data_IF_112457016204
#
_entry.id   IF_112457016204
#
_cell.length_a   1.000
_cell.length_b   1.000
_cell.length_c   1.000
_cell.angle_alpha   90.00
_cell.angle_beta   90.00
_cell.angle_gamma   90.00
#
_symmetry.space_group_name_H-M   'P 1'
#
loop_
_entity.id
_entity.type
_entity.pdbx_description
1 polymer ?
#
# COMPACT_ATOMS: atom_id res chain seq x y z
N UNK A 1 -20.65 48.79 0.69
CA UNK A 1 -21.26 47.33 -0.64
C UNK A 1 -19.82 46.99 -1.01
N UNK A 2 -18.95 46.09 -0.57
CA UNK A 2 -18.13 45.52 -1.08
C UNK A 2 -18.17 43.95 -0.66
N UNK A 3 -19.08 42.96 -1.00
CA UNK A 3 -18.76 41.83 -0.68
C UNK A 3 -17.20 40.56 -0.93
N UNK A 4 -17.44 39.83 -0.15
CA UNK A 4 -17.20 38.09 -0.09
C UNK A 4 -15.87 38.10 -1.33
N UNK A 5 -14.43 37.48 -0.87
CA UNK A 5 -13.53 36.63 -1.40
C UNK A 5 -12.57 36.04 -0.56
N UNK A 6 -13.31 35.13 0.49
CA UNK A 6 -11.99 35.25 1.51
C UNK A 6 -12.77 33.39 1.84
N UNK A 7 -13.69 33.19 1.72
CA UNK A 7 -14.11 31.75 1.69
C UNK A 7 -13.73 31.09 0.47
N UNK A 8 -12.26 30.60 0.23
CA UNK A 8 -12.55 29.87 -0.61
C UNK A 8 -11.87 28.34 0.11
N UNK A 9 -12.69 27.51 0.60
CA UNK A 9 -12.67 26.19 1.32
C UNK A 9 -11.58 25.74 1.04
N UNK A 10 -10.39 25.45 1.77
CA UNK A 10 -9.54 24.33 1.54
C UNK A 10 -10.29 23.27 2.53
N UNK A 11 -11.33 22.54 1.65
CA UNK A 11 -11.96 20.88 1.76
C UNK A 11 -10.78 20.08 1.87
N UNK A 12 -10.12 19.83 3.10
CA UNK A 12 -9.46 18.88 3.82
C UNK A 12 -9.02 17.79 3.18
N UNK A 13 -8.75 17.28 1.32
CA UNK A 13 -8.33 16.12 1.31
C UNK A 13 -7.60 15.55 3.00
N UNK A 14 -8.45 14.08 3.21
CA UNK A 14 -7.96 13.41 4.26
C UNK A 14 -6.85 12.50 3.72
N UNK A 15 -5.44 12.41 3.03
CA UNK A 15 -4.74 11.37 2.41
C UNK A 15 -4.25 10.33 3.63
N UNK A 16 -4.53 9.47 3.59
CA UNK A 16 -4.48 7.98 4.74
C UNK A 16 -2.78 7.37 4.43
N UNK A 17 -1.88 7.09 4.63
CA UNK A 17 -1.23 6.27 3.81
C UNK A 17 -1.28 4.93 4.79
N UNK A 18 -0.84 3.92 4.22
CA UNK A 18 -1.15 2.73 5.21
C UNK A 18 0.43 1.93 4.89
N UNK A 19 1.38 1.47 6.23
CA UNK A 19 2.75 1.54 6.45
C UNK A 19 2.60 -0.37 6.32
N UNK A 20 3.62 -0.63 5.85
CA UNK A 20 3.46 -2.48 5.52
C UNK A 20 4.86 -2.94 5.99
N UNK A 21 4.93 -4.03 6.94
CA UNK A 21 6.22 -4.92 7.35
C UNK A 21 6.76 -5.62 5.73
N UNK A 22 8.10 -5.49 5.47
CA UNK A 22 8.74 -6.13 4.61
C UNK A 22 8.95 -7.64 5.29
N UNK A 23 8.86 -8.29 5.92
CA UNK A 23 9.25 -9.73 6.54
C UNK A 23 9.09 -10.92 5.63
N UNK A 24 9.84 -11.70 5.26
CA UNK A 24 9.82 -13.20 4.40
C UNK A 24 9.68 -14.08 5.46
N UNK A 25 9.95 -13.95 7.09
CA UNK A 25 9.64 -14.72 8.27
C UNK A 25 7.97 -14.74 8.42
N UNK A 26 7.83 -15.61 8.48
CA UNK A 26 5.87 -15.09 8.85
C UNK A 26 5.90 -16.14 9.64
N UNK A 27 4.83 -15.77 10.82
CA UNK A 27 4.75 -16.10 12.00
C UNK A 27 3.69 -16.08 12.46
N UNK A 28 3.17 -17.34 13.53
CA UNK A 28 1.43 -16.61 13.56
C UNK A 28 1.20 -16.10 14.86
N UNK A 29 0.09 -15.30 14.66
CA UNK A 29 -0.63 -14.15 15.91
C UNK A 29 -0.41 -14.43 16.88
N UNK A 30 -0.59 -13.72 17.57
CA UNK A 30 -1.67 -14.41 19.09
C UNK A 30 -3.17 -14.14 18.37
N UNK A 31 -3.41 -14.13 17.76
CA UNK A 31 -5.22 -13.48 17.00
C UNK A 31 -5.24 -14.87 16.40
N UNK A 32 -4.03 -15.31 15.56
CA UNK A 32 -4.11 -16.99 15.11
C UNK A 32 -4.12 -17.03 13.22
N UNK A 33 -3.40 -15.72 13.39
CA UNK A 33 -3.71 -15.26 11.69
C UNK A 33 -2.51 -15.21 11.19
N UNK A 34 -1.64 -15.10 10.39
CA UNK A 34 -0.35 -14.82 9.59
C UNK A 34 0.23 -13.47 9.73
N UNK A 35 1.24 -13.34 10.11
CA UNK A 35 1.52 -12.05 10.85
C UNK A 35 2.15 -10.67 9.24
N UNK A 36 2.54 -11.43 8.43
CA UNK A 36 2.22 -10.74 7.57
C UNK A 36 1.30 -10.42 6.78
N UNK A 37 0.16 -11.00 6.63
CA UNK A 37 -1.33 -10.87 6.57
C UNK A 37 -1.62 -9.89 7.07
N UNK A 38 -1.84 -10.43 8.23
CA UNK A 38 -2.71 -9.64 9.44
C UNK A 38 -1.89 -7.97 9.51
N UNK A 39 -1.04 -8.19 9.42
CA UNK A 39 -0.17 -6.61 9.56
C UNK A 39 -0.20 -6.10 8.18
N UNK A 40 -0.06 -6.43 7.23
CA UNK A 40 -0.38 -5.52 5.79
C UNK A 40 -2.04 -5.34 5.45
N UNK A 41 -2.65 -6.58 5.40
CA UNK A 41 -3.72 -6.37 4.87
C UNK A 41 -4.88 -6.26 5.56
N UNK A 42 -4.96 -7.15 7.11
CA UNK A 42 -6.34 -7.73 7.31
C UNK A 42 -6.77 -6.75 8.76
N UNK A 43 -5.29 -5.84 9.14
CA UNK A 43 -5.71 -4.83 10.31
C UNK A 43 -5.91 -3.51 9.54
N UNK A 44 -5.42 -3.23 8.51
CA UNK A 44 -5.56 -2.14 7.39
C UNK A 44 -7.15 -2.44 7.06
N UNK A 45 -7.34 -3.35 6.75
CA UNK A 45 -8.95 -3.15 6.04
C UNK A 45 -9.65 -3.25 7.23
N UNK A 46 -9.86 -3.71 7.85
CA UNK A 46 -10.42 -3.25 9.75
C UNK A 46 -10.24 -2.09 9.73
N UNK A 47 -9.13 -1.22 9.99
CA UNK A 47 -9.28 0.10 10.40
C UNK A 47 -9.86 0.68 9.23
N UNK A 48 -10.10 0.18 7.62
CA UNK A 48 -10.86 1.29 7.04
C UNK A 48 -12.56 0.91 7.33
N UNK A 49 -11.95 -0.39 7.61
CA UNK A 49 -14.01 -0.21 8.01
C UNK A 49 -14.66 0.28 8.76
N UNK A 50 -13.84 0.35 10.14
CA UNK A 50 -14.23 1.21 11.55
C UNK A 50 -13.79 2.50 11.05
N UNK A 51 -13.38 3.08 9.94
CA UNK A 51 -12.94 4.65 10.02
C UNK A 51 -14.20 5.07 8.99
N UNK A 52 -14.78 4.01 7.48
CA UNK A 52 -15.60 4.06 6.88
C UNK A 52 -16.44 5.57 6.65
N UNK A 53 -17.52 5.61 8.08
CA UNK A 53 -18.14 6.43 8.23
C UNK A 53 -17.53 7.97 8.22
N UNK A 54 -16.43 7.88 8.76
CA UNK A 54 -15.34 9.72 8.67
C UNK A 54 -14.99 9.78 7.47
N UNK A 55 -14.25 8.73 6.70
CA UNK A 55 -13.48 8.88 5.27
C UNK A 55 -14.70 9.10 4.10
N UNK A 56 -16.10 8.30 4.15
CA UNK A 56 -16.89 8.42 2.99
C UNK A 56 -17.60 10.06 3.31
N UNK A 57 -17.14 10.64 2.40
CA UNK A 57 -17.94 12.22 2.28
C UNK A 57 -18.04 12.51 1.16
N UNK A 58 -19.02 12.59 0.27
CA UNK A 58 -19.74 13.23 -0.89
C UNK A 58 -18.67 14.85 -1.20
N UNK A 59 -19.06 15.46 -0.47
CA UNK A 59 -18.54 17.13 -0.30
C UNK A 59 -17.20 17.13 -0.33
N UNK A 60 -16.39 15.97 0.75
CA UNK A 60 -15.00 16.37 1.07
C UNK A 60 -14.37 14.70 0.74
N UNK A 61 -13.59 14.82 -0.61
CA UNK A 61 -13.11 13.77 -1.24
C UNK A 61 -11.78 13.12 -0.09
N UNK A 62 -12.11 12.19 0.10
CA UNK A 62 -10.67 11.19 0.69
C UNK A 62 -10.11 10.41 -0.01
N UNK A 63 -8.90 10.33 0.60
CA UNK A 63 -7.94 9.46 -0.37
C UNK A 63 -6.91 8.78 0.31
N UNK A 64 -7.35 7.11 -0.12
CA UNK A 64 -6.41 5.82 0.84
C UNK A 64 -5.15 5.71 -0.06
N UNK A 65 -4.03 5.92 0.42
CA UNK A 65 -2.51 5.24 -0.27
C UNK A 65 -2.01 4.34 0.10
N UNK A 66 -1.86 3.44 -0.47
CA UNK A 66 -1.20 1.97 -0.09
C UNK A 66 -0.35 1.82 -0.48
N UNK A 67 1.20 1.21 0.40
CA UNK A 67 2.38 1.30 0.47
C UNK A 67 1.85 -0.25 -0.37
N UNK A 68 3.07 -0.34 -1.97
CA UNK A 68 2.74 -1.47 -2.15
C UNK A 68 4.36 -1.58 -2.47
N UNK A 69 4.73 -2.62 -3.36
CA UNK A 69 6.13 -3.26 -4.02
C UNK A 69 6.00 -3.22 -5.31
N UNK A 70 7.11 -3.57 -6.26
CA UNK A 70 7.39 -3.99 -7.56
C UNK A 70 7.70 -5.44 -7.26
N UNK A 71 7.65 -6.05 -6.39
CA UNK A 71 7.21 -7.70 -5.60
C UNK A 71 5.88 -7.72 -5.74
N UNK A 72 4.86 -7.36 -6.18
CA UNK A 72 3.56 -7.57 -5.83
C UNK A 72 3.15 -8.25 -7.23
N UNK A 73 3.04 -9.97 -7.04
CA UNK A 73 3.41 -10.77 -7.93
C UNK A 73 2.30 -11.77 -7.99
N UNK A 74 1.34 -11.85 -9.09
CA UNK A 74 0.16 -12.73 -9.32
C UNK A 74 0.15 -14.21 -8.92
N UNK A 75 1.93 -14.53 -9.35
CA UNK A 75 2.27 -15.82 -9.29
C UNK A 75 2.43 -16.37 -7.54
N UNK A 76 2.22 -15.84 -7.05
CA UNK A 76 2.54 -15.64 -5.44
C UNK A 76 1.16 -15.32 -4.71
N UNK A 77 -0.19 -15.46 -5.23
CA UNK A 77 -1.32 -15.87 -4.46
C UNK A 77 -1.89 -16.22 -4.71
N UNK A 78 -2.56 -16.76 -3.76
CA UNK A 78 -3.75 -17.72 -4.16
C UNK A 78 -4.52 -16.82 -2.95
N UNK A 79 -6.56 -17.00 -4.04
CA UNK A 79 -7.56 -16.20 -3.27
C UNK A 79 -8.12 -17.73 -1.76
N UNK A 80 -7.42 -18.85 -2.44
CA UNK A 80 -7.85 -20.07 -1.04
C UNK A 80 -6.97 -20.04 -0.31
N UNK A 81 -6.08 -19.32 0.11
CA UNK A 81 -4.85 -19.57 0.89
C UNK A 81 -4.40 -17.69 1.22
N UNK A 82 -5.67 -16.78 1.30
CA UNK A 82 -5.50 -15.72 1.45
C UNK A 82 -4.20 -15.09 2.44
N UNK A 83 -4.02 -15.74 3.36
CA UNK A 83 -2.85 -15.38 4.37
C UNK A 83 -1.46 -16.15 3.50
N UNK A 84 -1.29 -16.02 3.09
CA UNK A 84 -0.14 -16.90 2.36
C UNK A 84 0.50 -18.22 3.24
N UNK A 85 -0.03 -18.80 3.89
CA UNK A 85 0.03 -19.66 4.89
C UNK A 85 0.81 -20.80 4.60
N UNK A 86 0.63 -21.39 3.60
CA UNK A 86 1.39 -22.49 2.70
C UNK A 86 2.64 -22.19 1.60
N UNK A 87 2.54 -20.69 1.72
CA UNK A 87 3.72 -20.38 0.90
C UNK A 87 4.85 -19.73 0.84
N UNK A 88 6.14 -19.76 0.34
CA UNK A 88 7.67 -19.32 0.76
C UNK A 88 7.45 -17.73 0.70
N UNK A 89 6.88 -16.99 -0.06
CA UNK A 89 6.90 -15.71 -0.66
C UNK A 89 5.67 -14.87 0.27
N UNK A 90 5.41 -14.74 1.61
CA UNK A 90 4.57 -13.85 2.25
C UNK A 90 4.64 -12.48 1.94
N UNK A 91 5.59 -11.56 1.69
CA UNK A 91 5.73 -10.49 1.47
C UNK A 91 4.80 -10.19 0.30
N UNK A 92 6.06 -10.98 -0.70
CA UNK A 92 5.01 -10.84 -2.32
C UNK A 92 3.70 -11.08 -2.37
N UNK A 93 3.12 -12.11 -1.69
CA UNK A 93 1.82 -12.20 -1.66
C UNK A 93 1.08 -10.75 -1.49
N UNK A 94 1.16 -10.69 0.17
CA UNK A 94 0.66 -9.21 0.49
C UNK A 94 0.96 -8.33 -0.28
N UNK A 95 1.63 -8.11 -0.78
CA UNK A 95 1.80 -6.68 -1.92
C UNK A 95 0.92 -6.95 -2.56
N UNK A 96 0.73 -8.00 -3.33
CA UNK A 96 -0.27 -8.45 -4.63
C UNK A 96 -1.86 -8.09 -3.94
N UNK A 97 -1.84 -8.56 -3.08
CA UNK A 97 -3.69 -8.34 -1.76
C UNK A 97 -3.91 -6.69 -2.22
N UNK A 98 -2.53 -6.00 -1.56
CA UNK A 98 -2.77 -4.90 -1.38
C UNK A 98 -3.99 -3.89 -2.52
N UNK A 99 -2.70 -4.31 -3.92
CA UNK A 99 -3.48 -4.15 -5.18
C UNK A 99 -4.29 -4.38 -5.35
N UNK A 100 -5.11 -5.61 -4.78
CA UNK A 100 -6.45 -6.28 -5.23
C UNK A 100 -7.37 -5.04 -4.33
N UNK A 101 -7.09 -5.25 -2.89
CA UNK A 101 -7.76 -4.53 -2.34
C UNK A 101 -8.16 -3.00 -2.58
N UNK A 102 -7.25 -2.23 -2.63
CA UNK A 102 -7.07 -0.73 -3.41
C UNK A 102 -8.13 -0.88 -4.61
N UNK A 103 -8.15 -2.20 -5.29
CA UNK A 103 -8.76 -1.36 -6.23
C UNK A 103 -10.23 -2.01 -5.61
N UNK A 104 -10.45 -2.96 -5.22
CA UNK A 104 -11.63 -3.28 -4.93
C UNK A 104 -12.86 -1.93 -3.61
N UNK A 105 -11.73 -1.16 -3.18
CA UNK A 105 -12.00 -0.37 -2.17
C UNK A 105 -12.53 0.95 -2.96
N UNK A 106 -11.53 1.45 -4.05
CA UNK A 106 -11.68 2.45 -4.70
C UNK A 106 -13.21 2.32 -5.52
N UNK A 107 -13.38 1.22 -6.17
CA UNK A 107 -14.73 0.95 -7.07
C UNK A 107 -15.75 0.64 -5.77
N UNK A 108 -15.40 0.31 -4.79
CA UNK A 108 -17.25 0.23 -3.95
C UNK A 108 -17.20 1.49 -3.23
N UNK A 109 -16.12 2.20 -2.96
CA UNK A 109 -16.47 3.63 -1.86
C UNK A 109 -16.19 4.79 -2.82
N UNK A 110 -15.76 5.18 -3.98
CA UNK A 110 -15.26 6.14 -4.73
C UNK A 110 -16.56 6.78 -5.03
N UNK A 111 -17.64 6.53 -5.36
CA UNK A 111 -19.41 6.66 -5.34
C UNK A 111 -19.73 7.88 -3.86
N UNK A 112 -18.61 7.30 -3.06
CA UNK A 112 -19.00 8.00 -1.72
C UNK A 112 -18.22 9.05 -1.37
N UNK A 113 -17.50 9.33 -2.37
CA UNK A 113 -15.86 10.20 -1.75
C UNK A 113 -14.89 9.83 -1.94
N UNK A 114 -14.37 8.47 -1.38
CA UNK A 114 -13.74 7.92 -0.77
C UNK A 114 -13.14 6.53 -1.95
N UNK A 115 -11.46 7.89 -2.33
CA UNK A 115 -10.55 7.32 -3.59
C UNK A 115 -9.82 6.26 -2.78
N UNK A 116 -9.35 5.11 -3.46
CA UNK A 116 -8.11 4.63 -3.43
C UNK A 116 -6.76 4.53 -4.42
N UNK A 117 -5.56 5.09 -4.36
CA UNK A 117 -4.48 4.67 -4.54
C UNK A 117 -3.18 4.24 -4.09
N UNK A 118 -2.52 3.40 -5.29
CA UNK A 118 -1.29 2.33 -4.97
C UNK A 118 0.05 2.99 -5.06
N UNK A 119 0.97 3.52 -4.28
CA UNK A 119 2.39 4.00 -4.31
C UNK A 119 3.58 2.62 -4.38
N UNK A 120 4.59 2.64 -4.42
CA UNK A 120 5.86 2.09 -5.15
C UNK A 120 7.06 2.79 -4.52
N UNK A 121 7.53 2.58 -3.67
CA UNK A 121 8.82 3.41 -2.93
C UNK A 121 10.08 3.23 -4.25
N UNK A 122 10.40 2.22 -4.68
CA UNK A 122 11.28 1.61 -5.51
C UNK A 122 11.95 1.15 -4.20
N UNK A 123 13.61 0.46 -4.74
CA UNK A 123 14.50 -0.08 -3.95
C UNK A 123 15.50 1.44 -3.49
N UNK A 124 15.10 1.50 -1.77
CA UNK A 124 16.00 1.94 -0.92
C UNK A 124 16.60 1.43 -0.20
N UNK A 125 17.61 2.15 0.48
CA UNK A 125 18.79 1.35 0.86
C UNK A 125 18.40 2.24 2.27
N UNK A 126 17.95 0.93 3.47
CA UNK A 126 17.37 1.27 5.04
C UNK A 126 18.33 0.88 5.55
N UNK A 127 18.44 1.00 6.92
CA UNK A 127 19.00 0.94 8.01
C UNK A 127 19.33 -0.68 8.23
N UNK A 128 18.58 -1.28 7.14
CA UNK A 128 18.17 -2.93 7.52
C UNK A 128 19.42 -3.30 6.11
N UNK A 129 19.72 -2.72 5.28
CA UNK A 129 20.30 -3.33 3.92
C UNK A 129 21.42 -2.45 4.63
N UNK A 130 22.11 -1.62 5.61
CA UNK A 130 23.84 -1.29 5.61
C UNK A 130 24.24 -2.39 7.13
N UNK A 131 23.26 -2.86 7.58
CA UNK A 131 23.82 -4.02 8.59
C UNK A 131 24.49 -5.10 7.85
N UNK A 132 23.94 -5.57 6.61
CA UNK A 132 24.27 -6.55 6.49
C UNK A 132 25.43 -7.15 5.43
N UNK A 133 26.13 -5.97 5.52
CA UNK A 133 27.51 -5.72 4.54
C UNK A 133 28.48 -4.62 5.29
N UNK A 134 29.71 -5.29 5.26
CA UNK A 134 31.04 -4.61 5.36
C UNK A 134 31.13 -2.94 5.07
N UNK A 135 31.33 -2.35 5.79
CA UNK A 135 31.96 -0.95 5.39
C UNK A 135 32.86 -1.05 3.93
N UNK A 136 33.41 -1.74 3.91
CA UNK A 136 34.12 -1.86 2.59
C UNK A 136 33.68 -2.17 1.24
N UNK A 137 32.86 -3.39 1.36
CA UNK A 137 31.95 -4.28 0.76
C UNK A 137 30.83 -2.45 0.23
N UNK A 138 30.25 -2.13 0.60
CA UNK A 138 29.47 -1.15 0.36
C UNK A 138 30.45 -0.19 -0.01
N UNK A 139 31.60 0.31 -0.16
CA UNK A 139 32.45 1.64 -0.99
C UNK A 139 32.03 0.79 -2.23
N UNK A 140 32.43 -0.63 -2.06
CA UNK A 140 32.31 -1.39 -3.67
C UNK A 140 31.16 -1.02 -4.63
N UNK A 141 30.24 -1.39 -3.92
CA UNK A 141 28.86 -1.87 -4.09
C UNK A 141 28.03 0.06 -4.92
N UNK A 142 28.41 0.53 -4.08
CA UNK A 142 28.10 2.36 -4.39
C UNK A 142 28.48 3.17 -5.89
N UNK A 143 29.62 2.79 -6.49
CA UNK A 143 28.97 3.36 -7.57
C UNK A 143 28.31 2.60 -8.74
N UNK A 144 28.92 1.20 -8.19
CA UNK A 144 27.87 0.22 -9.43
C UNK A 144 26.23 0.32 -9.47
N UNK A 145 25.83 0.26 -7.99
CA UNK A 145 24.07 0.89 -7.54
C UNK A 145 23.92 2.11 -8.24
N UNK A 146 24.66 3.43 -8.96
CA UNK A 146 24.84 4.83 -9.31
C UNK A 146 24.93 4.21 -10.64
N UNK A 147 26.18 3.41 -11.18
CA UNK A 147 25.69 3.28 -13.07
C UNK A 147 24.21 2.20 -13.36
N UNK A 148 24.33 1.41 -12.03
CA UNK A 148 22.64 0.35 -12.28
C UNK A 148 21.52 1.50 -12.50
N UNK A 149 21.70 2.51 -11.57
CA UNK A 149 20.12 3.96 -11.97
C UNK A 149 20.43 4.37 -13.50
N UNK A 150 21.30 4.40 -13.79
CA UNK A 150 21.35 4.51 -15.75
C UNK A 150 20.06 3.78 -16.39
N UNK A 151 19.86 2.57 -16.11
CA UNK A 151 19.30 0.96 -16.37
C UNK A 151 17.78 1.05 -15.62
N UNK A 152 17.82 0.97 -14.81
CA UNK A 152 17.21 0.78 -13.41
C UNK A 152 16.83 1.74 -12.49
N UNK A 153 15.73 2.70 -13.58
CA UNK A 153 15.30 4.08 -12.30
C UNK A 153 14.27 3.73 -11.33
N UNK A 154 14.34 2.58 -10.67
CA UNK A 154 13.74 1.91 -9.78
C UNK A 154 14.80 2.44 -8.04
N UNK A 155 16.01 1.92 -8.79
CA UNK A 155 16.73 2.73 -7.37
C UNK A 155 16.83 3.73 -6.88
N UNK A 156 15.94 4.51 -6.16
CA UNK A 156 15.66 5.39 -5.21
C UNK A 156 16.40 5.82 -4.27
N UNK A 157 17.24 4.41 -3.68
CA UNK A 157 18.41 4.69 -2.29
C UNK A 157 18.35 5.46 -1.22
N UNK A 158 17.28 6.70 -1.15
CA UNK A 158 17.30 7.48 -0.10
C UNK A 158 15.75 7.57 0.14
N UNK A 159 15.07 7.12 1.27
CA UNK A 159 13.79 7.40 1.66
C UNK A 159 13.45 8.80 1.30
N UNK A 160 14.28 9.51 1.36
CA UNK A 160 13.43 10.88 0.40
C UNK A 160 13.18 10.94 -0.92
N UNK A 161 14.20 10.20 -1.68
CA UNK A 161 13.75 9.92 -3.15
C UNK A 161 12.26 9.07 -3.06
N UNK A 162 12.65 7.67 -2.49
CA UNK A 162 10.98 6.67 -2.13
C UNK A 162 10.25 7.37 -1.80
N UNK A 163 10.06 8.71 -1.56
CA UNK A 163 8.80 9.12 -0.84
C UNK A 163 8.10 10.21 -2.25
N UNK A 164 9.02 10.84 -3.17
CA UNK A 164 8.56 11.23 -4.50
C UNK A 164 6.91 10.68 -5.05
N UNK A 165 6.75 9.87 -5.24
CA UNK A 165 5.45 9.37 -5.70
C UNK A 165 4.33 9.59 -4.42
N UNK A 166 4.52 9.20 -3.25
CA UNK A 166 3.14 9.46 -2.23
C UNK A 166 3.47 10.95 -2.06
N UNK A 167 4.09 11.66 -2.02
CA UNK A 167 4.13 13.48 -1.85
C UNK A 167 3.57 13.89 -3.33
N UNK A 168 3.97 13.52 -4.50
CA UNK A 168 3.18 13.88 -5.58
C UNK A 168 1.59 13.18 -5.04
N UNK A 169 1.23 11.89 -5.06
CA UNK A 169 -0.36 11.67 -4.74
C UNK A 169 -1.03 12.71 -3.74
N UNK A 170 -0.38 12.90 -2.92
CA UNK A 170 -0.92 14.06 -2.11
C UNK A 170 -1.29 15.13 -2.11
N UNK A 171 -0.64 15.75 -3.32
CA UNK A 171 -0.94 16.69 -4.22
C UNK A 171 -2.26 16.58 -5.27
N UNK A 172 -2.33 15.38 -5.84
CA UNK A 172 -3.44 15.19 -6.61
C UNK A 172 -4.69 15.31 -6.13
N UNK A 173 -5.68 15.50 -7.13
CA UNK A 173 -6.86 15.46 -7.15
C UNK A 173 -7.40 13.93 -6.92
N UNK A 174 -8.03 12.95 -5.90
CA UNK A 174 -8.36 11.61 -6.33
C UNK A 174 -8.81 10.95 -6.90
N UNK A 175 -10.12 12.08 -7.31
CA UNK A 175 -10.88 11.22 -9.18
C UNK A 175 -10.10 11.55 -9.52
N UNK A 176 -8.86 12.18 -9.86
CA UNK A 176 -8.19 12.00 -11.89
C UNK A 176 -7.56 10.95 -11.65
N UNK A 177 -7.14 10.55 -10.07
CA UNK A 177 -6.38 9.42 -10.60
C UNK A 177 -6.94 7.86 -11.28
N UNK A 178 -5.96 7.03 -11.59
CA UNK A 178 -6.44 5.33 -11.90
C UNK A 178 -6.38 4.78 -11.31
N UNK A 179 -6.93 4.15 -10.45
CA UNK A 179 -7.66 3.14 -9.91
C UNK A 179 -6.72 1.95 -10.40
N UNK A 180 -6.62 1.24 -11.19
CA UNK A 180 -5.62 0.15 -12.02
C UNK A 180 -4.33 0.41 -12.09
N UNK A 181 -3.58 1.99 -11.97
CA UNK A 181 -1.91 1.96 -11.65
C UNK A 181 -1.46 1.88 -10.51
N UNK A 182 -0.12 1.58 -10.72
CA UNK A 182 0.19 2.07 -9.33
C UNK A 182 1.90 2.87 -9.96
N UNK A 183 1.65 3.90 -8.46
CA UNK A 183 2.37 5.00 -8.73
C UNK A 183 3.90 5.16 -8.04
N UNK A 184 4.85 5.00 -8.85
CA UNK A 184 6.35 4.66 -8.78
C UNK A 184 7.23 5.58 -8.52
N UNK A 185 7.77 5.91 -7.28
CA UNK A 185 9.28 7.03 -7.09
C UNK A 185 9.91 5.82 -8.04
N UNK A 186 10.91 7.19 -8.53
CA UNK A 186 11.79 6.78 -9.66
C UNK A 186 12.90 7.92 -9.55
N UNK A 187 13.92 7.89 -9.86
CA UNK A 187 15.53 7.94 -9.96
C UNK A 187 15.76 8.32 -10.85
N UNK A 188 16.23 9.46 -11.67
CA UNK A 188 16.73 9.20 -13.06
C UNK A 188 18.69 8.85 -12.48
N UNK A 189 19.69 8.53 -14.13
CA UNK A 189 20.62 8.12 -13.63
C UNK A 189 22.19 9.43 -12.89
N UNK A 190 21.37 10.48 -13.13
CA UNK A 190 21.47 11.74 -12.18
C UNK A 190 21.04 12.38 -10.91
N UNK A 191 20.69 11.34 -10.36
CA UNK A 191 19.71 11.92 -9.17
C UNK A 191 18.44 12.51 -8.87
N UNK A 192 17.75 12.90 -10.11
CA UNK A 192 16.58 13.28 -10.09
C UNK A 192 15.59 12.98 -9.74
N UNK A 193 14.35 13.09 -8.52
CA UNK A 193 13.69 11.93 -8.60
C UNK A 193 12.38 12.10 -9.77
N UNK A 194 11.25 11.63 -9.93
CA UNK A 194 10.23 11.93 -10.73
C UNK A 194 9.22 10.39 -10.54
N UNK A 195 7.68 11.00 -10.98
CA UNK A 195 7.06 9.83 -10.86
C UNK A 195 6.58 9.42 -12.12
N UNK A 196 6.36 8.12 -12.14
CA UNK A 196 6.02 7.25 -13.08
C UNK A 196 5.12 6.46 -12.95
N UNK A 197 3.96 5.64 -13.67
CA UNK A 197 2.37 4.61 -13.22
C UNK A 197 2.66 3.84 -13.96
N UNK A 198 2.44 2.38 -13.95
CA UNK A 198 2.63 0.87 -14.56
C UNK A 198 1.14 0.61 -13.42
N UNK A 199 0.56 0.11 -15.39
CA UNK A 199 -0.55 -1.06 -15.11
C UNK A 199 -0.40 -1.83 -14.56
N UNK A 200 -1.42 -2.32 -13.32
CA UNK A 200 -0.84 -3.52 -11.97
C UNK A 200 -1.76 -4.55 -13.47
N UNK A 201 -0.99 -5.74 -12.89
CA UNK A 201 -1.67 -7.44 -13.45
C UNK A 201 -2.55 -7.72 -12.72
N UNK A 202 -4.17 -7.11 -12.44
CA UNK A 202 -4.64 -7.59 -11.74
C UNK A 202 -5.87 -7.91 -12.18
N UNK A 203 -6.96 -8.68 -12.14
CA UNK A 203 -8.34 -9.15 -12.49
C UNK A 203 -8.84 -8.33 -11.50
N UNK A 204 -10.42 -7.42 -11.91
CA UNK A 204 -11.33 -6.61 -10.99
C UNK A 204 -12.34 -7.70 -10.32
N UNK A 205 -12.68 -8.97 -11.08
CA UNK A 205 -13.38 -9.88 -10.79
C UNK A 205 -12.47 -10.55 -8.92
N UNK A 206 -11.43 -11.00 -9.61
CA UNK A 206 -10.47 -11.30 -8.44
C UNK A 206 -10.22 -10.24 -7.44
N UNK A 207 -10.08 -8.77 -7.22
CA UNK A 207 -9.99 -8.10 -6.37
C UNK A 207 -11.58 -7.95 -5.36
N UNK A 208 -12.60 -8.70 -6.41
CA UNK A 208 -13.78 -7.97 -5.51
C UNK A 208 -13.76 -9.57 -4.56
N UNK A 209 -13.83 -10.90 -5.43
CA UNK A 209 -13.54 -11.89 -4.92
C UNK A 209 -12.68 -11.62 -3.26
N UNK A 210 -11.00 -11.07 -3.51
CA UNK A 210 -10.00 -11.05 -2.17
C UNK A 210 -11.06 -10.10 -0.96
N UNK A 211 -11.99 -8.84 -1.44
CA UNK A 211 -12.36 -8.32 -0.80
C UNK A 211 -13.23 -9.32 0.00
N UNK A 212 -14.20 -10.09 -0.91
CA UNK A 212 -15.28 -10.75 0.47
C UNK A 212 -14.76 -12.03 1.26
N UNK A 213 -13.31 -12.41 0.76
CA UNK A 213 -12.97 -13.81 1.51
C UNK A 213 -12.51 -12.79 2.65
N UNK A 214 -11.93 -11.08 2.96
CA UNK A 214 -11.63 -10.72 3.86
C UNK A 214 -12.99 -10.30 4.74
N UNK A 215 -14.30 -10.05 4.15
CA UNK A 215 -15.06 -9.76 4.75
C UNK A 215 -15.98 -10.81 5.55
N UNK A 216 -15.66 -12.33 4.86
CA UNK A 216 -15.97 -13.59 5.46
C UNK A 216 -15.22 -13.52 6.89
N UNK A 217 -13.83 -13.29 6.49
CA UNK A 217 -12.99 -13.38 7.79
C UNK A 217 -12.98 -12.48 8.73
N UNK A 218 -13.57 -11.09 9.04
CA UNK A 218 -14.30 -9.99 9.72
C UNK A 218 -14.89 -10.71 10.38
N UNK A 219 -16.08 -10.72 10.01
CA UNK A 219 -17.10 -12.16 10.87
C UNK A 219 -17.05 -12.69 11.40
N UNK A 220 -15.90 -13.85 11.22
CA UNK A 220 -15.43 -14.89 12.08
C UNK A 220 -14.64 -14.48 12.91
N UNK A 221 -13.68 -13.35 12.81
CA UNK A 221 -13.05 -12.83 14.10
C UNK A 221 -13.84 -12.21 15.24
N UNK A 222 -14.58 -11.55 14.60
CA UNK A 222 -15.68 -10.59 15.47
C UNK A 222 -16.88 -11.62 16.55
N UNK A 223 -16.89 -13.32 15.93
CA UNK A 223 -17.75 -13.57 16.98
C UNK A 223 -17.05 -14.59 17.41
N UNK A 224 -15.99 -14.96 17.30
CA UNK A 224 -14.78 -15.53 18.12
C UNK A 224 -14.79 -14.57 19.19
N UNK A 225 -13.98 -13.40 18.66
CA UNK A 225 -13.94 -12.33 20.11
C UNK A 225 -14.81 -11.96 20.99
N UNK A 226 -15.99 -12.29 20.47
CA UNK A 226 -17.28 -12.46 21.13
C UNK A 226 -17.83 -13.24 22.24
N UNK A 227 -17.73 -14.46 21.85
CA UNK A 227 -17.62 -15.52 22.40
C UNK A 227 -16.24 -15.92 23.63
N UNK A 228 -15.48 -15.70 23.29
CA UNK A 228 -14.04 -15.22 24.37
C UNK A 228 -14.64 -14.15 24.86
N UNK A 229 -15.15 -12.86 25.21
CA UNK A 229 -15.88 -12.05 26.37
C UNK A 229 -16.85 -12.47 27.31
N UNK A 230 -17.85 -13.36 26.47
CA UNK A 230 -18.36 -13.64 27.05
C UNK A 230 -18.11 -15.10 27.89
N UNK A 231 -17.21 -15.90 27.97
CA UNK A 231 -16.48 -16.52 28.77
C UNK A 231 -15.27 -16.34 29.76
N UNK A 232 -15.03 -15.36 29.92
CA UNK A 232 -14.43 -14.14 31.12
C UNK A 232 -15.32 -13.87 32.08
#
# INVERSE_FOLDING_TARGET
MTRSLLMGSRRCLKPISLATLSSQNDKITADGLQEVFETNIFGHFILIRELESLLCHSDSPSQLIWTSSRNARKSNFSLEDIQHSKGQEPYSSSKYAIDLLSVALNRKFNQRGLYSSVVCPGTMLTNLTYGILSPFMWMLIMPMIWLLRFFANAFTLTPYNGTEALVWLFHQKPESLNPLVKYLSATTGFGSNYVTSKKMDLDEDTAEKCYQNLLELEKHVRVTIKKTDNQS
#
